data_IF_113494439146
#
_entry.id   IF_113494439146
#
_cell.length_a   1.000
_cell.length_b   1.000
_cell.length_c   1.000
_cell.angle_alpha   90.00
_cell.angle_beta   90.00
_cell.angle_gamma   90.00
#
_symmetry.space_group_name_H-M   'P 1'
#
loop_
_entity.id
_entity.type
_entity.pdbx_description
1 polymer ?
#
# COMPACT_ATOMS: atom_id res chain seq x y z
N UNK A 1 17.40 4.46 10.70
CA UNK A 1 15.89 5.39 11.52
C UNK A 1 16.35 6.59 11.53
N UNK A 2 15.23 7.47 11.01
CA UNK A 2 15.44 8.87 11.59
C UNK A 2 14.00 9.67 10.95
N UNK A 3 13.69 11.12 10.88
CA UNK A 3 12.55 11.57 10.62
C UNK A 3 11.55 11.28 9.80
N UNK A 4 11.54 10.73 8.61
CA UNK A 4 11.17 10.41 7.59
C UNK A 4 10.64 8.53 7.43
N UNK A 5 11.06 8.49 9.06
CA UNK A 5 10.26 6.46 9.51
C UNK A 5 9.29 6.65 10.07
N UNK A 6 8.58 5.43 10.19
CA UNK A 6 7.97 5.39 11.28
C UNK A 6 8.18 3.72 11.42
N UNK A 7 8.24 3.53 13.14
CA UNK A 7 8.96 2.18 13.69
C UNK A 7 7.24 2.08 14.24
N UNK A 8 6.64 0.74 14.26
CA UNK A 8 5.29 0.25 14.76
C UNK A 8 5.66 -0.87 15.68
N UNK A 9 5.85 -1.39 16.69
CA UNK A 9 6.04 -1.87 17.80
C UNK A 9 5.04 -2.36 18.16
N UNK A 10 5.29 -4.15 17.98
CA UNK A 10 4.11 -5.21 18.20
C UNK A 10 4.18 -6.35 19.48
N UNK A 11 3.46 -6.14 20.70
CA UNK A 11 3.51 -6.68 21.47
C UNK A 11 2.06 -7.13 22.06
N UNK A 12 1.68 -8.54 21.88
CA UNK A 12 0.57 -8.81 22.44
C UNK A 12 -0.18 -8.05 24.04
N UNK A 13 0.79 -8.12 25.26
CA UNK A 13 0.62 -7.92 26.33
C UNK A 13 1.34 -5.99 26.62
N UNK A 14 1.74 -5.43 25.43
CA UNK A 14 2.44 -4.41 25.68
C UNK A 14 3.56 -4.43 26.64
N UNK A 15 3.57 -4.85 27.64
CA UNK A 15 4.91 -4.93 28.49
C UNK A 15 6.29 -5.71 27.77
N UNK A 16 6.69 -5.69 26.74
CA UNK A 16 7.84 -6.12 26.12
C UNK A 16 9.21 -4.86 26.20
N UNK A 17 9.93 -5.19 27.07
CA UNK A 17 10.65 -4.07 27.22
C UNK A 17 11.67 -4.05 25.85
N UNK A 18 12.20 -4.42 25.29
CA UNK A 18 13.06 -4.25 24.01
C UNK A 18 11.90 -3.73 22.78
N UNK A 19 10.21 -4.12 23.06
CA UNK A 19 9.85 -3.28 22.06
C UNK A 19 9.72 -1.86 22.55
N UNK A 20 9.41 -1.49 23.66
CA UNK A 20 9.45 0.06 24.37
C UNK A 20 10.83 0.35 24.20
N UNK A 21 12.19 -0.27 24.69
CA UNK A 21 13.14 0.73 24.36
C UNK A 21 13.39 1.03 22.79
N UNK A 22 13.08 -0.30 21.86
CA UNK A 22 13.00 0.64 20.75
C UNK A 22 12.06 1.67 20.09
N UNK A 23 10.97 1.94 20.46
CA UNK A 23 10.08 2.89 20.53
C UNK A 23 10.96 4.01 21.04
N UNK A 24 11.13 4.09 22.29
CA UNK A 24 12.20 5.03 22.29
C UNK A 24 13.60 5.61 21.62
N UNK A 25 14.00 4.85 21.39
CA UNK A 25 15.19 4.78 20.71
C UNK A 25 14.64 5.74 19.31
N UNK A 26 13.66 5.45 18.89
CA UNK A 26 12.87 5.73 17.80
C UNK A 26 12.85 6.81 17.42
N UNK A 27 11.84 7.40 18.52
CA UNK A 27 12.22 8.88 19.10
C UNK A 27 12.81 9.44 19.15
N UNK A 28 14.18 8.83 19.96
CA UNK A 28 15.08 9.98 20.13
C UNK A 28 15.99 10.15 18.68
N UNK A 29 15.01 9.74 18.00
CA UNK A 29 15.61 9.72 16.10
C UNK A 29 14.75 10.41 15.62
N UNK A 30 13.75 11.02 16.22
CA UNK A 30 12.43 12.15 15.40
C UNK A 30 11.97 11.13 14.72
N UNK A 31 11.95 9.35 14.49
CA UNK A 31 11.07 9.16 13.73
C UNK A 31 9.69 8.57 14.27
N UNK A 32 7.99 8.94 14.12
CA UNK A 32 7.26 8.23 14.34
C UNK A 32 6.72 7.25 14.57
N UNK A 33 6.52 6.77 15.89
CA UNK A 33 5.97 5.30 16.38
C UNK A 33 4.69 4.81 16.42
N UNK A 34 4.45 3.73 16.23
CA UNK A 34 3.07 3.25 16.45
C UNK A 34 3.30 2.15 17.35
N UNK A 35 2.27 1.82 17.93
CA UNK A 35 1.99 0.36 18.98
C UNK A 35 1.27 -0.13 18.74
N UNK A 36 1.04 -1.27 18.55
CA UNK A 36 -0.14 -2.42 18.04
C UNK A 36 -0.35 -3.25 19.51
N UNK A 37 -0.74 -3.31 20.24
CA UNK A 37 -0.98 -4.36 21.51
C UNK A 37 -2.92 -4.72 21.95
N UNK A 38 -2.76 -5.74 22.77
CA UNK A 38 -3.78 -6.54 22.44
C UNK A 38 -4.44 -6.73 24.41
N UNK A 39 -3.65 -5.53 24.83
CA UNK A 39 -4.02 -5.06 26.19
C UNK A 39 -4.35 -3.39 26.55
N UNK A 40 -5.55 -3.05 26.96
CA UNK A 40 -5.52 -1.66 27.35
C UNK A 40 -4.61 -0.98 28.85
N UNK A 41 -4.27 0.06 28.31
CA UNK A 41 -3.22 1.14 29.07
C UNK A 41 -2.19 0.38 29.29
N UNK A 42 -1.60 -0.63 27.72
CA UNK A 42 -0.02 -0.77 28.16
C UNK A 42 1.13 0.32 28.38
N UNK A 43 2.10 -0.28 28.98
CA UNK A 43 3.39 0.66 29.07
C UNK A 43 4.10 1.51 27.30
N UNK A 44 3.46 -0.14 26.19
CA UNK A 44 4.12 0.41 24.96
C UNK A 44 3.17 1.44 24.16
N UNK A 45 1.64 0.98 24.81
CA UNK A 45 1.00 2.15 23.80
C UNK A 45 1.42 3.46 24.47
N UNK A 46 1.60 3.68 26.04
CA UNK A 46 2.17 4.89 26.58
C UNK A 46 3.19 5.47 25.86
N UNK A 47 4.01 4.84 25.28
CA UNK A 47 5.02 5.58 24.67
C UNK A 47 5.04 5.76 23.42
N UNK A 48 4.26 5.21 22.73
CA UNK A 48 4.17 5.41 21.06
C UNK A 48 3.15 6.83 20.97
N UNK A 49 3.74 7.15 19.82
CA UNK A 49 2.73 8.40 18.85
C UNK A 49 0.92 8.28 19.11
N UNK A 50 1.40 7.03 18.36
CA UNK A 50 0.04 6.07 17.76
C UNK A 50 -0.08 4.72 18.47
N UNK A 51 -1.43 4.82 19.34
CA UNK A 51 -1.75 3.65 19.94
C UNK A 51 -3.19 2.73 19.44
N UNK A 52 -2.81 1.41 18.66
CA UNK A 52 -3.88 0.50 18.11
C UNK A 52 -4.11 -0.21 19.32
N UNK A 53 -5.27 -0.61 20.12
CA UNK A 53 -5.65 -1.03 20.90
C UNK A 53 -6.62 -2.22 20.63
N UNK A 54 -6.16 -3.21 20.17
CA UNK A 54 -7.16 -4.79 19.46
C UNK A 54 -7.20 -5.45 21.11
N UNK A 55 -8.53 -5.18 21.81
CA UNK A 55 -8.57 -5.85 22.73
C UNK A 55 -9.16 -7.59 22.17
N UNK A 56 -8.63 -8.49 22.35
CA UNK A 56 -9.73 -9.84 21.62
C UNK A 56 -9.66 -10.99 23.24
N UNK A 57 -9.48 -10.38 24.18
CA UNK A 57 -10.13 -10.90 25.11
C UNK A 57 -8.98 -12.12 25.58
N UNK A 58 -9.16 -13.46 26.67
CA UNK A 58 -8.40 -14.06 27.16
C UNK A 58 -8.42 -15.08 25.66
N UNK A 59 -7.13 -16.08 25.71
CA UNK A 59 -6.81 -16.54 24.57
C UNK A 59 -7.22 -18.57 24.91
N UNK A 60 -7.64 -19.22 24.23
CA UNK A 60 -8.30 -20.43 24.89
C UNK A 60 -6.96 -21.02 25.54
N UNK A 61 -6.36 -21.09 25.14
CA UNK A 61 -4.81 -21.54 26.39
C UNK A 61 -4.06 -20.42 26.81
N UNK A 62 -4.38 -19.99 28.19
CA UNK A 62 -4.34 -18.66 29.05
C UNK A 62 -2.62 -18.62 28.74
N UNK A 63 -2.48 -17.40 28.68
CA UNK A 63 -0.71 -16.73 28.21
C UNK A 63 -0.45 -17.58 26.92
N UNK A 64 -0.95 -17.89 26.31
CA UNK A 64 -0.84 -18.39 24.23
C UNK A 64 -1.31 -17.05 23.31
N UNK A 65 -0.45 -16.54 23.52
CA UNK A 65 -0.96 -15.36 22.62
C UNK A 65 -1.11 -15.15 20.70
N UNK A 66 -0.71 -16.34 20.74
CA UNK A 66 -0.58 -16.54 18.58
C UNK A 66 -1.71 -16.32 18.25
N UNK A 67 -3.13 -17.14 18.94
CA UNK A 67 -4.55 -17.12 18.33
C UNK A 67 -4.82 -15.53 17.89
N UNK A 68 -5.88 -15.18 18.93
CA UNK A 68 -6.23 -13.97 18.62
C UNK A 68 -6.01 -13.28 18.30
N UNK A 69 -4.80 -12.87 19.51
CA UNK A 69 -4.05 -11.32 19.37
C UNK A 69 -3.17 -11.89 18.27
N UNK A 70 -2.71 -12.84 17.42
CA UNK A 70 -1.35 -13.17 16.88
C UNK A 70 -2.69 -12.75 15.21
N UNK A 71 -3.68 -13.30 15.27
CA UNK A 71 -4.70 -13.08 14.28
C UNK A 71 -5.27 -11.06 14.00
N UNK A 72 -5.58 -11.06 15.35
CA UNK A 72 -5.51 -9.09 15.25
C UNK A 72 -4.55 -8.71 14.77
N UNK A 73 -3.34 -8.89 15.51
CA UNK A 73 -1.59 -8.23 14.86
C UNK A 73 -1.13 -8.03 13.43
N UNK A 74 -2.02 -9.51 12.80
CA UNK A 74 -1.86 -10.14 11.03
C UNK A 74 -3.13 -8.91 10.55
N UNK A 75 -4.16 -8.69 10.99
CA UNK A 75 -5.24 -7.83 10.45
C UNK A 75 -4.70 -6.72 10.38
N UNK A 76 -4.55 -6.02 11.16
CA UNK A 76 -3.58 -4.79 11.98
C UNK A 76 -2.47 -4.32 10.13
N UNK A 77 -1.69 -5.21 10.48
CA UNK A 77 -0.56 -5.21 9.39
C UNK A 77 -0.80 -5.48 8.07
N UNK A 78 -1.68 -6.09 8.03
CA UNK A 78 -2.28 -6.11 6.82
C UNK A 78 -3.50 -4.71 6.13
N UNK A 79 -4.10 -4.02 6.97
CA UNK A 79 -4.86 -2.61 7.16
C UNK A 79 -3.40 -1.85 6.75
N UNK A 80 -2.52 -1.81 7.98
CA UNK A 80 -1.55 -0.50 7.30
C UNK A 80 -0.84 -0.43 6.27
N UNK A 81 -0.48 -1.77 5.95
CA UNK A 81 0.50 -1.90 5.01
C UNK A 81 -0.60 -1.56 2.81
N UNK A 82 -1.98 -2.08 3.63
CA UNK A 82 -2.91 -1.86 2.44
C UNK A 82 -3.13 -0.26 2.38
N UNK A 83 -3.81 0.35 3.89
CA UNK A 83 -3.64 1.44 3.24
C UNK A 83 -2.67 2.77 2.94
N UNK A 84 -1.11 2.22 3.48
CA UNK A 84 -0.05 2.80 2.91
C UNK A 84 -0.01 2.69 1.31
N UNK A 85 -0.16 1.60 0.81
CA UNK A 85 -0.19 1.42 -0.46
C UNK A 85 -1.47 1.88 -2.04
N UNK A 86 -2.31 2.02 -0.75
CA UNK A 86 -3.68 3.10 -1.68
C UNK A 86 -3.33 4.77 -1.33
N UNK A 87 -2.38 5.07 -0.72
CA UNK A 87 -2.11 6.54 -0.27
C UNK A 87 -1.13 6.85 -1.61
N UNK A 88 -0.41 5.87 -1.57
CA UNK A 88 0.89 5.72 -2.65
C UNK A 88 0.48 5.54 -4.04
N UNK A 89 -0.84 5.55 -4.18
CA UNK A 89 -1.64 5.79 -6.09
C UNK A 89 -1.20 4.38 -6.44
N UNK A 90 -0.66 3.22 -5.67
CA UNK A 90 -0.34 1.84 -6.24
C UNK A 90 -1.59 1.19 -6.92
N UNK A 91 -2.90 1.68 -6.56
CA UNK A 91 -4.33 0.90 -6.68
C UNK A 91 -5.01 1.71 -7.43
N UNK A 92 -6.09 1.35 -8.18
CA UNK A 92 -6.90 2.03 -8.93
C UNK A 92 -8.19 0.85 -8.85
N UNK A 93 -9.23 1.72 -8.23
CA UNK A 93 -10.78 0.80 -7.41
C UNK A 93 -9.72 -0.17 -7.09
N UNK A 94 -10.56 -1.16 -7.07
CA UNK A 94 -9.92 -2.18 -6.13
C UNK A 94 -8.79 -3.38 -7.15
N UNK A 95 -7.88 -2.56 -7.79
CA UNK A 95 -7.04 -3.36 -8.81
C UNK A 95 -5.40 -2.63 -8.02
N UNK A 96 -4.64 -3.57 -7.96
CA UNK A 96 -3.45 -3.35 -7.98
C UNK A 96 -2.85 -3.01 -8.78
N UNK A 97 -2.68 -1.73 -9.80
CA UNK A 97 -1.86 -1.41 -10.93
C UNK A 97 -0.29 -1.37 -10.93
N UNK A 98 -0.03 -0.99 -9.85
CA UNK A 98 1.50 -0.85 -9.67
C UNK A 98 2.23 -2.07 -9.85
N UNK A 99 2.10 -2.78 -11.11
CA UNK A 99 2.73 -3.99 -11.27
C UNK A 99 3.74 -4.07 -12.62
N UNK A 100 4.72 -4.21 -12.50
CA UNK A 100 5.67 -4.55 -13.27
C UNK A 100 5.73 -6.05 -13.80
N UNK A 101 5.61 -6.35 -15.32
CA UNK A 101 5.38 -7.47 -15.77
C UNK A 101 6.45 -8.22 -15.83
N UNK A 102 7.29 -8.74 -15.02
CA UNK A 102 8.95 -9.31 -15.24
C UNK A 102 8.75 -10.93 -15.39
N UNK A 103 7.53 -11.38 -15.25
CA UNK A 103 7.57 -13.14 -15.19
C UNK A 103 5.88 -13.79 -15.92
N UNK A 104 5.78 -14.31 -16.01
CA UNK A 104 4.79 -15.14 -17.05
C UNK A 104 3.41 -14.38 -16.35
N UNK A 105 3.21 -15.02 -14.93
CA UNK A 105 2.24 -15.34 -13.96
C UNK A 105 1.69 -13.39 -13.89
N UNK A 106 2.88 -12.57 -13.80
CA UNK A 106 2.42 -11.13 -13.50
C UNK A 106 2.62 -10.82 -14.96
N UNK A 107 2.95 -11.23 -16.22
CA UNK A 107 2.14 -10.52 -17.46
C UNK A 107 0.75 -10.84 -17.83
N UNK A 108 0.36 -11.99 -17.07
CA UNK A 108 -0.86 -12.66 -17.34
C UNK A 108 -2.13 -11.60 -16.38
N UNK A 109 -1.41 -11.35 -15.09
CA UNK A 109 -1.99 -10.52 -14.25
C UNK A 109 -2.11 -8.92 -14.64
N UNK A 110 -1.20 -8.54 -15.38
CA UNK A 110 -0.88 -7.21 -15.89
C UNK A 110 -2.48 -6.99 -16.86
N UNK A 111 -2.46 -7.79 -17.92
CA UNK A 111 -3.35 -7.88 -18.92
C UNK A 111 -4.47 -7.95 -18.53
N UNK A 112 -4.58 -8.88 -17.78
CA UNK A 112 -6.37 -9.00 -17.42
C UNK A 112 -6.71 -7.65 -16.51
N UNK A 113 -5.26 -6.80 -15.56
CA UNK A 113 -5.61 -5.04 -14.87
C UNK A 113 -5.89 -4.59 -16.46
N UNK A 114 -4.92 -4.39 -16.86
CA UNK A 114 -5.27 -3.43 -18.34
C UNK A 114 -6.60 -3.45 -19.28
N UNK A 115 -7.26 -5.10 -19.31
CA UNK A 115 -8.46 -4.82 -20.30
C UNK A 115 -9.56 -4.91 -18.91
N UNK A 116 -9.47 -4.62 -17.69
CA UNK A 116 -10.58 -4.61 -16.71
C UNK A 116 -10.80 -3.23 -16.94
N UNK A 117 -9.67 -2.37 -16.76
CA UNK A 117 -9.51 -0.93 -16.78
C UNK A 117 -10.00 0.00 -17.84
N UNK A 118 -9.05 -0.22 -19.23
CA UNK A 118 -9.75 0.16 -20.70
C UNK A 118 -10.92 -0.46 -21.89
N UNK A 119 -11.21 -1.22 -21.27
CA UNK A 119 -11.86 -2.31 -22.08
C UNK A 119 -11.82 -3.34 -23.11
N UNK A 120 -10.19 -2.81 -23.28
CA UNK A 120 -9.79 -3.41 -24.66
C UNK A 120 -9.33 -4.93 -24.18
N UNK A 121 -9.18 -5.46 -25.43
CA UNK A 121 -9.24 -7.06 -25.54
C UNK A 121 -7.35 -7.77 -25.28
N UNK A 122 -7.06 -8.61 -25.08
CA UNK A 122 -5.77 -8.92 -24.53
C UNK A 122 -4.34 -9.04 -25.58
N UNK A 123 -5.07 -8.92 -26.98
CA UNK A 123 -4.03 -8.11 -27.76
C UNK A 123 -3.57 -6.70 -27.53
N UNK A 124 -4.69 -5.97 -27.59
CA UNK A 124 -4.13 -4.57 -27.18
C UNK A 124 -3.62 -4.52 -25.79
N UNK A 125 -3.95 -4.95 -25.33
CA UNK A 125 -3.05 -5.28 -23.26
C UNK A 125 -1.39 -6.02 -23.81
N UNK A 126 -1.70 -6.54 -24.63
CA UNK A 126 -0.08 -7.24 -24.67
C UNK A 126 0.93 -6.06 -25.44
N UNK A 127 0.17 -5.26 -26.67
CA UNK A 127 1.09 -4.36 -27.38
C UNK A 127 1.05 -3.15 -26.44
N UNK A 128 -0.07 -2.99 -25.63
CA UNK A 128 0.42 -1.86 -24.42
C UNK A 128 1.43 -1.55 -23.53
N UNK A 129 1.57 -3.18 -22.94
CA UNK A 129 2.14 -3.90 -22.01
C UNK A 129 3.90 -3.95 -22.65
N UNK A 130 4.12 -3.83 -23.85
CA UNK A 130 5.06 -4.20 -24.64
C UNK A 130 6.00 -2.80 -24.56
N UNK A 131 5.06 -1.45 -25.14
CA UNK A 131 5.41 -0.46 -25.56
C UNK A 131 5.82 0.82 -24.10
N UNK A 132 4.94 -0.14 -22.94
CA UNK A 132 4.94 0.58 -21.46
C UNK A 132 6.66 -0.62 -20.69
N UNK A 133 7.01 -1.33 -21.57
CA UNK A 133 8.27 -2.26 -20.99
C UNK A 133 7.73 -2.95 -19.60
N UNK A 134 6.70 -3.44 -19.73
CA UNK A 134 5.95 -3.94 -18.63
C UNK A 134 5.49 -3.24 -17.63
N UNK A 135 5.20 -1.70 -17.88
CA UNK A 135 4.63 -1.02 -16.73
C UNK A 135 3.15 -0.97 -16.89
N UNK A 136 2.15 -1.06 -15.97
CA UNK A 136 1.10 -1.61 -15.90
C UNK A 136 0.36 -0.21 -16.37
N UNK A 137 0.39 0.49 -14.95
CA UNK A 137 0.05 2.05 -15.31
C UNK A 137 0.08 2.55 -16.51
N UNK A 138 1.53 2.79 -16.96
CA UNK A 138 1.82 3.35 -17.96
C UNK A 138 1.37 2.78 -19.29
N UNK A 139 0.60 1.32 -19.16
CA UNK A 139 0.79 1.01 -20.43
C UNK A 139 -1.23 0.97 -20.41
N UNK A 140 -1.97 1.46 -19.38
CA UNK A 140 -3.44 1.82 -19.00
C UNK A 140 -3.17 3.22 -19.66
N UNK A 141 -3.04 4.01 -19.32
CA UNK A 141 -2.39 5.48 -19.64
C UNK A 141 -2.31 6.00 -20.89
N UNK A 142 -1.34 5.15 -21.50
CA UNK A 142 -1.07 5.28 -22.76
C UNK A 142 -2.30 4.61 -23.81
N UNK A 143 -3.11 3.88 -23.02
CA UNK A 143 -4.35 2.97 -24.22
C UNK A 143 -5.10 4.16 -24.12
N UNK A 144 -5.79 4.73 -23.23
CA UNK A 144 -6.72 5.69 -22.71
C UNK A 144 -6.19 7.13 -23.29
N UNK A 145 -5.46 7.29 -23.40
CA UNK A 145 -5.07 8.89 -23.60
C UNK A 145 -4.42 8.90 -25.04
N UNK A 146 -4.05 8.13 -25.71
CA UNK A 146 -2.97 7.97 -27.34
C UNK A 146 -1.78 8.69 -26.82
N UNK A 147 -1.82 9.23 -25.81
CA UNK A 147 -0.49 9.17 -25.54
C UNK A 147 1.34 8.86 -25.75
N UNK A 148 2.27 8.93 -26.40
CA UNK A 148 3.59 8.09 -26.25
C UNK A 148 3.93 7.86 -25.22
N UNK A 149 5.13 7.10 -24.84
CA UNK A 149 5.44 6.66 -23.59
C UNK A 149 5.66 7.75 -22.80
N UNK A 150 6.28 8.83 -22.98
CA UNK A 150 7.09 9.39 -22.58
C UNK A 150 6.35 10.78 -22.35
N UNK A 151 4.94 11.33 -22.57
CA UNK A 151 3.95 11.72 -22.58
C UNK A 151 2.83 11.43 -21.35
N UNK A 152 2.68 9.97 -21.36
CA UNK A 152 2.06 9.13 -20.52
C UNK A 152 2.92 9.18 -19.25
N UNK A 153 4.37 8.78 -19.34
CA UNK A 153 5.14 9.03 -17.90
C UNK A 153 5.10 10.80 -16.97
N UNK A 154 4.90 11.64 -18.10
CA UNK A 154 5.05 13.17 -17.32
C UNK A 154 3.60 12.97 -16.97
N UNK A 155 2.70 12.60 -17.81
CA UNK A 155 1.27 13.02 -16.91
C UNK A 155 1.32 12.60 -15.90
N UNK A 156 1.85 11.21 -15.62
CA UNK A 156 1.78 10.08 -14.63
C UNK A 156 2.74 10.97 -13.20
N UNK A 157 3.28 11.29 -13.86
CA UNK A 157 4.55 12.19 -12.79
C UNK A 157 4.08 13.29 -11.63
N UNK A 158 2.89 13.88 -12.54
CA UNK A 158 2.50 15.39 -12.71
C UNK A 158 1.36 14.97 -11.75
N UNK A 159 0.84 13.32 -11.66
CA UNK A 159 0.10 13.40 -10.66
C UNK A 159 0.80 12.40 -9.41
N UNK A 160 2.21 12.45 -8.97
CA UNK A 160 2.37 12.04 -8.07
C UNK A 160 2.43 10.55 -7.91
N UNK A 161 2.54 10.05 -9.57
CA UNK A 161 1.90 8.39 -9.75
C UNK A 161 0.39 8.03 -9.73
N UNK A 162 -0.31 8.86 -9.79
CA UNK A 162 -2.01 8.22 -9.16
C UNK A 162 -2.51 8.19 -10.41
N UNK A 163 -2.73 7.04 -10.81
CA UNK A 163 -3.27 6.71 -12.51
C UNK A 163 -5.18 7.11 -12.54
N UNK A 164 -5.71 6.97 -11.34
CA UNK A 164 -7.26 7.40 -11.66
C UNK A 164 -6.94 9.13 -11.50
N UNK A 165 -5.94 10.01 -10.89
CA UNK A 165 -5.89 11.55 -11.20
C UNK A 165 -5.00 11.39 -12.25
N UNK A 166 -4.49 11.19 -13.41
CA UNK A 166 -4.28 11.10 -14.27
C UNK A 166 -4.95 11.06 -15.34
N UNK A 167 -6.07 9.75 -15.23
CA UNK A 167 -7.26 9.63 -16.45
C UNK A 167 -8.09 10.67 -16.59
N UNK A 168 -8.25 11.35 -15.00
CA UNK A 168 -9.38 12.00 -14.69
C UNK A 168 -8.79 13.94 -15.21
N UNK A 169 -8.08 14.17 -14.84
CA UNK A 169 -6.93 15.01 -15.79
C UNK A 169 -7.23 15.32 -17.54
N UNK A 170 -6.65 13.76 -18.48
CA UNK A 170 -6.74 13.77 -19.62
C UNK A 170 -8.68 13.94 -20.28
N UNK A 171 -9.34 12.98 -19.16
CA UNK A 171 -10.67 13.41 -19.63
C UNK A 171 -11.26 15.01 -20.07
N UNK A 172 -11.31 15.91 -18.76
CA UNK A 172 -10.97 17.11 -18.63
C UNK A 172 -10.79 17.80 -19.71
N UNK A 173 -9.49 17.91 -20.15
CA UNK A 173 -8.65 18.43 -21.23
C UNK A 173 -9.46 18.15 -22.57
N UNK A 174 -9.61 16.79 -22.73
CA UNK A 174 -11.02 16.42 -23.89
C UNK A 174 -12.52 17.24 -24.22
N UNK A 175 -12.87 17.12 -22.94
CA UNK A 175 -13.79 17.71 -22.59
C UNK A 175 -14.33 19.48 -23.00
N UNK A 176 -13.06 19.89 -22.89
CA UNK A 176 -12.57 21.57 -22.90
C UNK A 176 -12.27 21.55 -24.55
N UNK A 177 -11.99 20.41 -25.37
CA UNK A 177 -11.79 20.96 -26.49
C UNK A 177 -12.74 20.78 -28.05
#
# INVERSE_FOLDING_TARGET
IGANDTVVGISASGSARFVIEALQEAKDRNAATVAVVNASNSPLAAEADVSIEVITGPEVISGSTRMKAGTAQKLVLNMLSTASMIKMGKVYGNLMVDLKATNRKLRARARRIFCAVTGENETEAERFLDLAEGDTKLAILMAVSGYDRQAAQSALDGCNGFLGKALQAIHKERECE
#
